data_IF_459009051447
#
_entry.id   IF_459009051447
#
_cell.length_a   1.000
_cell.length_b   1.000
_cell.length_c   1.000
_cell.angle_alpha   90.00
_cell.angle_beta   90.00
_cell.angle_gamma   90.00
#
_symmetry.space_group_name_H-M   'P 1'
#
loop_
_entity.id
_entity.type
_entity.pdbx_description
1 polymer ?
#
# COMPACT_ATOMS: atom_id res chain seq x y z
N UNK A 1 2.30 36.76 14.09
CA UNK A 1 3.35 36.14 14.65
C UNK A 1 3.42 35.35 15.35
N UNK A 2 4.06 33.67 15.19
CA UNK A 2 3.83 33.07 16.52
C UNK A 2 5.75 31.96 16.14
N UNK A 3 6.41 32.47 17.16
CA UNK A 3 7.43 31.69 17.10
C UNK A 3 7.80 29.98 17.30
N UNK A 4 7.93 29.59 16.58
CA UNK A 4 7.93 27.81 16.68
C UNK A 4 9.25 27.65 16.66
N UNK A 5 10.24 27.99 16.25
CA UNK A 5 11.52 27.75 16.63
C UNK A 5 12.54 29.10 16.48
N UNK A 6 13.82 29.52 17.00
CA UNK A 6 14.42 30.63 16.79
C UNK A 6 14.54 30.83 15.18
N UNK A 7 13.90 31.91 14.16
CA UNK A 7 14.33 32.46 13.50
C UNK A 7 13.27 32.13 11.85
N UNK A 8 12.23 31.55 12.40
CA UNK A 8 10.97 31.10 11.91
C UNK A 8 10.04 31.96 11.80
N UNK A 9 9.19 32.70 10.88
CA UNK A 9 8.25 33.52 11.23
C UNK A 9 7.30 33.17 10.11
N UNK A 10 6.09 32.71 10.62
CA UNK A 10 5.09 32.36 9.53
C UNK A 10 3.99 33.50 10.01
N UNK A 11 3.38 34.09 8.93
CA UNK A 11 2.62 35.26 9.40
C UNK A 11 1.40 34.29 9.21
N UNK A 12 0.27 34.37 10.00
CA UNK A 12 -0.75 33.69 10.22
C UNK A 12 -2.27 34.11 9.37
N UNK A 13 -1.57 35.35 8.19
CA UNK A 13 -3.01 35.69 7.74
C UNK A 13 -2.35 35.95 6.25
N UNK A 14 -1.58 35.29 5.58
CA UNK A 14 -0.94 34.80 4.09
C UNK A 14 -1.40 33.60 3.43
N UNK A 15 -1.72 33.77 2.65
CA UNK A 15 -2.61 32.40 1.55
C UNK A 15 -1.53 31.27 1.61
N UNK A 16 -0.51 31.64 1.41
CA UNK A 16 1.07 30.63 1.22
C UNK A 16 2.17 30.95 2.34
N UNK A 17 2.97 29.79 3.12
CA UNK A 17 3.80 29.94 3.36
C UNK A 17 4.98 29.12 2.67
N UNK A 18 6.51 29.75 2.73
CA UNK A 18 7.58 29.23 2.62
C UNK A 18 8.81 29.07 3.72
N UNK A 19 8.84 27.41 3.52
CA UNK A 19 9.84 27.81 4.51
C UNK A 19 10.73 27.21 4.11
N UNK A 20 12.06 27.62 4.19
CA UNK A 20 13.19 27.17 3.22
C UNK A 20 14.25 25.93 4.39
N UNK A 21 14.48 25.19 3.49
CA UNK A 21 15.34 24.19 4.45
C UNK A 21 16.62 24.11 4.24
N UNK A 22 17.68 23.90 5.39
CA UNK A 22 18.93 23.40 5.02
C UNK A 22 19.28 22.55 4.17
N UNK A 23 20.45 22.62 3.40
CA UNK A 23 20.82 21.49 2.53
C UNK A 23 21.51 20.24 3.36
N UNK A 24 22.08 20.17 4.17
CA UNK A 24 21.91 18.85 4.99
C UNK A 24 21.05 18.47 6.06
N UNK A 25 19.54 18.59 5.90
CA UNK A 25 18.37 17.82 6.31
C UNK A 25 18.08 16.65 5.58
N UNK A 26 17.69 15.89 5.90
CA UNK A 26 17.12 14.97 4.89
C UNK A 26 16.08 14.96 4.88
N UNK A 27 15.11 14.07 3.81
CA UNK A 27 13.98 14.16 3.10
C UNK A 27 12.67 13.59 4.21
N UNK A 28 13.58 12.68 4.88
CA UNK A 28 12.63 12.13 6.05
C UNK A 28 12.20 13.12 7.42
N UNK A 29 13.13 14.05 7.74
CA UNK A 29 13.16 15.06 8.93
C UNK A 29 12.35 16.22 8.16
N UNK A 30 12.58 16.68 6.92
CA UNK A 30 11.88 17.43 6.41
C UNK A 30 10.55 17.32 6.03
N UNK A 31 10.06 15.97 5.54
CA UNK A 31 8.54 15.98 6.02
C UNK A 31 8.07 15.57 7.16
N UNK A 32 8.79 15.23 7.82
CA UNK A 32 8.08 15.13 9.71
C UNK A 32 7.75 16.59 10.12
N UNK A 33 9.11 17.43 9.95
CA UNK A 33 8.62 18.92 10.23
C UNK A 33 7.54 19.81 9.22
N UNK A 34 7.34 19.66 8.27
CA UNK A 34 6.26 19.62 7.12
C UNK A 34 4.67 19.41 8.16
N UNK A 35 5.33 17.89 8.23
CA UNK A 35 3.53 17.42 8.76
C UNK A 35 3.04 18.59 10.02
N UNK A 36 4.49 18.66 10.92
CA UNK A 36 4.11 18.89 12.33
C UNK A 36 3.58 20.71 12.11
N UNK A 37 4.12 21.25 11.07
CA UNK A 37 3.61 22.49 10.83
C UNK A 37 2.67 22.71 9.97
N UNK A 38 1.73 21.88 9.34
CA UNK A 38 0.51 21.51 8.83
C UNK A 38 -0.58 21.21 9.22
N UNK A 39 -0.31 20.61 11.11
CA UNK A 39 -1.25 20.47 12.18
C UNK A 39 -0.87 21.85 12.92
N UNK A 40 -0.40 22.39 12.98
CA UNK A 40 0.11 23.79 13.43
C UNK A 40 -0.78 24.64 13.21
N UNK A 41 -0.85 25.08 11.54
CA UNK A 41 -1.09 26.31 10.89
C UNK A 41 -2.32 25.90 10.59
N UNK A 42 -3.29 24.37 10.89
CA UNK A 42 -4.42 24.58 10.21
C UNK A 42 -4.77 23.84 9.01
N UNK A 43 -3.35 23.92 8.20
CA UNK A 43 -3.40 23.24 6.63
C UNK A 43 -3.27 21.71 5.94
N UNK A 44 -4.30 21.25 5.46
CA UNK A 44 -4.76 20.64 4.56
C UNK A 44 -3.30 19.61 4.00
N UNK A 45 -1.84 20.56 3.69
CA UNK A 45 -0.91 19.67 2.85
C UNK A 45 0.24 21.06 2.85
N UNK A 46 1.26 20.19 2.60
CA UNK A 46 2.34 21.35 1.90
C UNK A 46 3.03 20.22 0.67
N UNK A 47 3.85 21.12 -0.01
CA UNK A 47 4.74 20.97 -0.84
C UNK A 47 5.64 20.88 -0.71
N UNK A 48 6.94 20.03 -1.01
CA UNK A 48 8.55 20.19 -0.98
C UNK A 48 9.06 20.49 -2.41
N UNK A 49 9.80 21.60 -2.64
CA UNK A 49 10.40 21.99 -3.88
C UNK A 49 11.51 22.73 -3.58
N UNK A 50 12.64 22.12 -4.03
CA UNK A 50 13.88 22.70 -4.25
C UNK A 50 14.30 23.23 -3.18
N UNK A 51 14.71 22.49 -1.77
CA UNK A 51 14.96 22.77 -0.72
C UNK A 51 14.14 23.71 -0.11
N UNK A 52 12.63 23.62 -0.48
CA UNK A 52 11.60 24.41 0.67
C UNK A 52 10.32 23.79 0.53
N UNK A 53 9.64 24.44 1.68
CA UNK A 53 8.40 23.58 1.78
C UNK A 53 7.74 24.91 1.66
N UNK A 54 6.91 24.49 0.84
CA UNK A 54 5.71 25.44 0.26
C UNK A 54 3.97 24.88 1.20
N UNK A 55 3.61 25.64 2.12
CA UNK A 55 2.41 25.62 2.58
C UNK A 55 0.90 26.40 2.05
N UNK A 56 0.10 25.71 1.49
CA UNK A 56 -1.22 26.71 0.93
C UNK A 56 -1.86 26.26 1.69
N UNK A 57 -3.00 27.37 1.00
CA UNK A 57 -4.79 26.71 1.59
C UNK A 57 -4.72 25.95 0.65
N UNK A 58 -4.05 25.57 -0.66
CA UNK A 58 -4.83 25.70 -1.84
C UNK A 58 -5.41 23.91 -1.45
N UNK A 59 -6.60 22.97 -2.15
CA UNK A 59 -6.92 21.67 -2.40
C UNK A 59 -6.13 20.85 -2.49
N UNK A 60 -6.30 19.85 -2.04
CA UNK A 60 -5.56 18.66 -2.11
C UNK A 60 -5.70 18.18 -3.78
N UNK A 61 -6.61 18.53 -3.98
CA UNK A 61 -6.77 17.83 -5.69
C UNK A 61 -6.25 18.63 -6.60
N UNK A 62 -5.78 20.09 -6.43
CA UNK A 62 -5.02 21.16 -7.34
C UNK A 62 -3.71 20.51 -7.13
N UNK A 63 -3.56 20.68 -5.67
CA UNK A 63 -1.88 20.37 -5.48
C UNK A 63 -1.22 19.16 -5.79
N UNK A 64 -2.43 17.92 -6.09
CA UNK A 64 -1.75 16.67 -6.61
C UNK A 64 -1.89 16.66 -8.26
N UNK A 65 -2.55 18.38 -9.01
CA UNK A 65 -2.18 18.50 -10.13
C UNK A 65 -1.11 19.26 -10.45
N UNK A 66 -0.36 19.92 -9.70
CA UNK A 66 0.37 20.95 -9.51
C UNK A 66 1.56 19.60 -9.91
N UNK A 67 1.26 18.66 -8.72
CA UNK A 67 2.63 16.87 -8.39
C UNK A 67 2.58 16.77 -9.46
N UNK A 68 1.48 16.49 -10.52
CA UNK A 68 1.54 15.90 -11.97
C UNK A 68 1.92 16.58 -12.84
N UNK A 69 2.34 17.84 -12.82
CA UNK A 69 2.98 18.60 -13.79
C UNK A 69 4.66 18.91 -13.59
N UNK A 70 5.03 18.97 -12.68
CA UNK A 70 6.08 18.68 -11.93
C UNK A 70 6.98 18.01 -10.84
N UNK A 71 6.70 16.48 -11.20
CA UNK A 71 6.76 15.35 -10.42
C UNK A 71 8.49 14.98 -9.73
N UNK A 72 9.20 15.71 -10.42
CA UNK A 72 10.38 15.36 -10.58
C UNK A 72 11.27 16.10 -9.33
N UNK A 73 10.40 17.36 -8.58
CA UNK A 73 10.75 18.53 -7.78
C UNK A 73 9.62 18.85 -7.03
N UNK A 74 8.86 18.35 -7.08
CA UNK A 74 7.60 18.40 -6.33
C UNK A 74 7.54 17.21 -5.17
N UNK A 75 7.13 17.22 -4.03
CA UNK A 75 7.21 16.01 -3.31
C UNK A 75 5.56 16.76 -2.93
N UNK A 76 4.21 16.32 -2.67
CA UNK A 76 3.15 17.01 -1.81
C UNK A 76 3.20 15.94 -0.81
N UNK A 77 2.43 16.78 -0.03
CA UNK A 77 2.12 15.82 1.42
C UNK A 77 0.71 16.41 1.90
N UNK A 78 -0.22 15.41 2.26
CA UNK A 78 -1.39 16.32 2.51
C UNK A 78 -1.60 15.30 3.93
N UNK A 79 -2.60 16.22 5.07
CA UNK A 79 -3.31 15.21 5.75
C UNK A 79 -4.15 14.42 5.01
N UNK A 80 -4.41 13.03 6.26
CA UNK A 80 -4.75 12.02 5.70
C UNK A 80 -6.14 12.26 5.00
N UNK A 81 -6.75 12.82 5.75
CA UNK A 81 -8.60 13.24 5.53
C UNK A 81 -8.65 13.59 4.18
N UNK A 82 -8.13 14.45 3.81
CA UNK A 82 -7.90 15.34 3.03
C UNK A 82 -7.34 14.71 1.37
N UNK A 83 -6.47 13.46 1.88
CA UNK A 83 -6.02 12.73 0.72
C UNK A 83 -7.10 12.63 -0.53
N UNK A 84 -7.24 12.99 -1.48
CA UNK A 84 -8.22 13.20 -2.82
C UNK A 84 -8.39 11.70 -2.96
N UNK A 85 -9.35 11.05 -2.99
CA UNK A 85 -10.55 9.63 -3.50
C UNK A 85 -9.45 9.23 -4.30
N UNK A 86 -8.66 7.98 -4.30
CA UNK A 86 -8.34 7.50 -5.61
C UNK A 86 -9.54 6.82 -6.33
N UNK A 87 -9.14 7.95 -7.92
CA UNK A 87 -10.43 6.39 -8.82
C UNK A 87 -10.66 5.26 -8.33
N UNK A 88 -9.78 4.20 -8.10
CA UNK A 88 -9.70 2.59 -7.46
C UNK A 88 -9.17 2.23 -6.17
N UNK A 89 -9.80 1.34 -5.71
CA UNK A 89 -9.31 0.76 -4.59
C UNK A 89 -8.07 -0.24 -4.67
N UNK A 90 -6.69 -0.21 -4.06
CA UNK A 90 -6.17 -0.89 -4.44
C UNK A 90 -6.15 -1.87 -3.52
N UNK A 91 -6.13 -3.31 -4.40
CA UNK A 91 -6.45 -4.37 -3.27
C UNK A 91 -5.16 -5.44 -3.50
N UNK A 92 -4.29 -5.97 -2.75
CA UNK A 92 -3.29 -6.75 -2.43
C UNK A 92 -3.99 -7.99 -2.72
N UNK A 93 -3.18 -8.84 -3.99
CA UNK A 93 -3.62 -10.24 -4.54
C UNK A 93 -2.20 -10.96 -5.06
N UNK A 94 -1.46 -10.68 -3.78
CA UNK A 94 0.08 -11.33 -4.31
C UNK A 94 0.40 -12.04 -2.78
N UNK A 95 0.92 -12.73 -3.19
CA UNK A 95 1.94 -14.15 -2.58
C UNK A 95 2.68 -13.62 -1.22
N UNK A 96 1.71 -14.24 -0.02
CA UNK A 96 2.34 -13.65 1.39
C UNK A 96 1.55 -11.87 1.51
N UNK A 97 1.34 -12.19 3.00
CA UNK A 97 1.48 -10.63 3.33
C UNK A 97 1.94 -9.36 2.79
N UNK A 98 3.01 -9.76 2.48
CA UNK A 98 4.02 -8.07 1.63
C UNK A 98 3.76 -7.42 1.16
N UNK A 99 2.65 -8.13 0.09
CA UNK A 99 1.74 -6.94 -0.99
C UNK A 99 1.28 -5.74 -0.18
N UNK A 100 0.32 -6.47 0.75
CA UNK A 100 -0.26 -5.53 1.97
C UNK A 100 0.41 -4.49 2.62
N UNK A 101 1.44 -5.20 3.27
CA UNK A 101 2.67 -4.35 4.04
C UNK A 101 3.63 -3.18 2.90
N UNK A 102 3.90 -3.75 1.91
CA UNK A 102 4.36 -2.44 0.58
C UNK A 102 2.99 -1.38 0.56
N UNK A 103 2.20 -1.51 0.84
CA UNK A 103 0.97 -0.66 0.16
C UNK A 103 0.58 0.20 1.39
N UNK A 104 0.89 -0.54 2.93
CA UNK A 104 1.10 0.23 3.86
C UNK A 104 2.32 1.45 4.12
N UNK A 105 3.48 0.61 3.89
CA UNK A 105 4.93 1.60 3.53
C UNK A 105 4.87 2.30 3.01
N UNK A 106 4.18 2.34 1.65
CA UNK A 106 4.46 3.13 0.61
C UNK A 106 3.21 3.93 0.85
N UNK A 107 2.20 3.82 2.29
CA UNK A 107 0.85 5.17 1.89
C UNK A 107 0.08 4.77 1.20
N UNK A 108 -0.23 3.63 0.44
CA UNK A 108 -1.32 3.66 -0.51
C UNK A 108 -2.45 2.86 0.07
N UNK A 109 -1.69 2.07 0.95
CA UNK A 109 -2.94 0.91 1.95
C UNK A 109 -4.14 2.29 2.93
N UNK A 110 -5.51 1.58 2.45
CA UNK A 110 -6.36 2.70 2.84
C UNK A 110 -7.34 1.71 4.15
N UNK A 111 -7.58 0.76 3.51
CA UNK A 111 -8.75 -0.36 3.95
C UNK A 111 -8.02 -1.68 4.24
N UNK A 112 -7.74 -2.39 5.30
CA UNK A 112 -7.50 -3.82 5.25
C UNK A 112 -8.55 -4.61 4.38
N UNK A 113 -8.05 -5.39 3.45
CA UNK A 113 -9.04 -6.14 2.74
C UNK A 113 -8.61 -7.72 3.51
N UNK A 114 -9.71 -8.84 3.23
CA UNK A 114 -9.45 -9.99 3.42
C UNK A 114 -8.17 -11.07 3.36
N UNK A 115 -7.14 -10.49 2.35
CA UNK A 115 -6.27 -11.54 2.01
C UNK A 115 -4.88 -10.82 2.13
N UNK A 116 -4.83 -10.09 3.23
CA UNK A 116 -3.86 -9.26 3.63
C UNK A 116 -3.23 -10.21 4.32
N UNK A 117 -3.89 -11.00 5.03
CA UNK A 117 -2.68 -12.03 5.80
C UNK A 117 -2.74 -13.36 5.62
N UNK A 118 -2.75 -13.35 3.85
CA UNK A 118 -2.76 -14.64 3.40
C UNK A 118 -1.79 -14.82 2.35
N UNK A 119 -1.48 -16.28 1.91
CA UNK A 119 -0.21 -16.51 1.05
C UNK A 119 -1.31 -16.96 0.19
N UNK A 120 -1.65 -15.90 -1.28
CA UNK A 120 -2.89 -16.63 -2.20
C UNK A 120 -2.18 -16.18 -3.63
N UNK A 121 -2.82 -17.03 -4.55
CA UNK A 121 -2.66 -16.64 -5.73
C UNK A 121 -3.01 -16.25 -6.89
N UNK A 122 -3.18 -16.27 -7.99
CA UNK A 122 -4.16 -15.82 -8.58
C UNK A 122 -5.29 -16.97 -9.20
N UNK A 123 -4.51 -17.99 -8.97
CA UNK A 123 -5.86 -18.83 -9.19
C UNK A 123 -6.69 -19.24 -7.95
N UNK A 124 -6.49 -19.38 -6.89
CA UNK A 124 -7.41 -18.86 -5.94
C UNK A 124 -7.78 -17.33 -5.89
N UNK A 125 -7.32 -16.52 -5.86
CA UNK A 125 -8.16 -15.31 -6.56
C UNK A 125 -9.52 -15.52 -7.90
N UNK A 126 -9.51 -16.51 -8.93
CA UNK A 126 -10.20 -16.78 -9.45
C UNK A 126 -11.11 -17.52 -8.67
N UNK A 127 -10.95 -18.73 -8.04
CA UNK A 127 -11.83 -19.24 -7.31
C UNK A 127 -12.71 -18.61 -6.41
N UNK A 128 -12.10 -17.63 -5.79
CA UNK A 128 -12.89 -16.52 -4.98
C UNK A 128 -13.56 -15.86 -5.55
N UNK A 129 -13.69 -15.11 -6.77
CA UNK A 129 -14.67 -14.78 -7.78
C UNK A 129 -15.53 -15.49 -8.31
N UNK A 130 -15.31 -16.46 -8.33
CA UNK A 130 -16.33 -17.45 -9.25
C UNK A 130 -17.42 -17.96 -7.79
N UNK A 131 -17.01 -18.88 -6.97
CA UNK A 131 -17.69 -18.67 -5.53
C UNK A 131 -18.41 -17.81 -4.97
N UNK A 132 -18.04 -16.25 -5.63
CA UNK A 132 -18.41 -15.03 -4.94
C UNK A 132 -18.12 -15.02 -3.27
N UNK A 133 -16.59 -15.43 -3.13
CA UNK A 133 -15.84 -15.58 -1.67
C UNK A 133 -17.11 -16.36 -0.41
N UNK A 134 -18.23 -17.55 -0.89
CA UNK A 134 -18.50 -18.09 0.11
C UNK A 134 -17.95 -18.94 0.11
N UNK A 135 -16.44 -19.21 0.17
CA UNK A 135 -15.81 -20.69 0.81
C UNK A 135 -14.80 -20.13 1.90
N UNK A 136 -14.67 -18.62 1.56
CA UNK A 136 -14.04 -17.94 1.93
C UNK A 136 -14.58 -17.64 3.32
N UNK A 137 -15.64 -16.94 3.43
CA UNK A 137 -16.60 -16.51 4.90
C UNK A 137 -16.99 -17.71 5.57
N UNK A 138 -16.77 -19.32 5.25
CA UNK A 138 -17.20 -20.07 5.43
C UNK A 138 -16.55 -20.21 6.90
N UNK A 139 -17.70 -20.75 8.02
CA UNK A 139 -16.95 -20.96 9.17
C UNK A 139 -16.12 -22.11 9.52
N UNK A 140 -15.46 -22.92 10.48
CA UNK A 140 -14.83 -24.18 10.56
C UNK A 140 -15.68 -24.85 11.11
N UNK A 141 -15.59 -25.92 9.96
CA UNK A 141 -16.70 -27.57 10.53
C UNK A 141 -15.71 -28.04 11.90
N UNK A 142 -16.23 -28.48 13.05
CA UNK A 142 -15.67 -29.73 13.26
C UNK A 142 -14.40 -30.70 13.23
N UNK A 143 -13.57 -30.52 13.67
CA UNK A 143 -12.61 -31.42 13.54
C UNK A 143 -11.81 -31.04 12.55
N UNK A 144 -11.88 -29.73 11.48
CA UNK A 144 -11.30 -28.31 10.56
C UNK A 144 -10.01 -27.79 10.96
N UNK A 145 -8.62 -28.33 10.69
CA UNK A 145 -7.40 -27.92 11.68
C UNK A 145 -7.35 -26.92 10.59
N UNK A 146 -7.66 -26.30 9.34
CA UNK A 146 -7.29 -25.37 7.91
C UNK A 146 -8.25 -25.33 7.12
N UNK A 147 -8.01 -24.31 6.78
CA UNK A 147 -9.00 -24.15 5.68
C UNK A 147 -9.16 -24.37 4.33
N UNK A 148 -9.82 -25.05 3.53
CA UNK A 148 -9.95 -25.71 2.50
C UNK A 148 -9.25 -25.42 1.07
N UNK A 149 -9.10 -23.78 1.42
CA UNK A 149 -7.85 -23.00 -0.16
C UNK A 149 -6.76 -23.97 0.21
N UNK A 150 -5.94 -24.10 1.51
CA UNK A 150 -4.66 -24.41 1.93
C UNK A 150 -4.45 -25.68 0.81
N UNK A 151 -5.70 -26.89 0.67
CA UNK A 151 -5.57 -27.93 0.06
C UNK A 151 -5.75 -28.22 -1.02
N UNK A 152 -6.13 -26.68 -1.82
CA UNK A 152 -6.73 -26.70 -3.06
C UNK A 152 -5.72 -26.66 -3.83
N UNK A 153 -4.44 -25.74 -3.91
CA UNK A 153 -3.64 -25.42 -4.39
C UNK A 153 -2.36 -25.06 -3.66
N UNK A 154 -1.30 -25.37 -4.72
CA UNK A 154 0.33 -25.25 -4.17
C UNK A 154 0.25 -23.84 -4.01
N UNK A 155 1.43 -23.54 -3.10
CA UNK A 155 1.46 -21.76 -2.35
C UNK A 155 0.43 -21.38 -1.85
N UNK A 156 -0.79 -21.58 -1.40
CA UNK A 156 -1.69 -21.34 -0.75
C UNK A 156 -1.51 -21.28 0.77
N UNK A 157 -1.76 -20.10 1.44
CA UNK A 157 -1.75 -20.66 2.89
C UNK A 157 -2.34 -19.73 3.31
N UNK A 158 -3.62 -19.70 3.99
CA UNK A 158 -4.43 -18.40 4.62
C UNK A 158 -4.43 -18.54 5.90
N UNK A 159 -4.17 -17.46 6.35
CA UNK A 159 -4.35 -17.05 7.65
C UNK A 159 -3.09 -17.77 8.58
N UNK A 160 -2.25 -17.76 7.83
CA UNK A 160 -1.13 -18.27 8.98
C UNK A 160 -0.92 -17.64 10.13
N UNK A 161 -0.98 -16.12 10.06
CA UNK A 161 -0.96 -15.84 11.44
C UNK A 161 -2.61 -15.41 12.72
N UNK A 162 -3.16 -16.43 11.99
CA UNK A 162 -4.68 -16.48 12.29
C UNK A 162 -5.52 -17.91 13.00
N UNK A 163 -4.32 -18.72 12.98
CA UNK A 163 -5.05 -20.04 13.02
C UNK A 163 -5.60 -20.72 11.90
N UNK A 164 -5.07 -20.24 11.07
CA UNK A 164 -5.25 -20.66 9.55
C UNK A 164 -7.23 -20.54 8.99
N UNK A 165 -7.76 -19.68 9.70
CA UNK A 165 -9.27 -19.19 9.12
C UNK A 165 -10.02 -17.21 9.47
N UNK A 166 -10.48 -17.39 8.52
CA UNK A 166 -10.97 -16.27 8.48
C UNK A 166 -11.60 -15.62 9.92
N UNK A 167 -10.86 -14.76 10.40
CA UNK A 167 -11.57 -14.22 11.99
C UNK A 167 -13.44 -13.41 11.19
N UNK A 168 -13.59 -13.06 12.01
CA UNK A 168 -15.12 -12.03 12.44
C UNK A 168 -14.80 -11.04 11.37
N UNK A 169 -14.04 -10.14 11.66
CA UNK A 169 -13.58 -9.14 10.71
C UNK A 169 -13.39 -9.41 9.16
N UNK A 170 -12.97 -10.45 8.89
CA UNK A 170 -12.59 -11.04 7.19
C UNK A 170 -14.25 -10.94 7.21
N UNK A 171 -14.80 -12.06 7.51
CA UNK A 171 -16.12 -12.60 7.37
C UNK A 171 -17.45 -11.68 7.40
N UNK A 172 -17.51 -10.95 8.07
CA UNK A 172 -18.27 -9.38 8.15
C UNK A 172 -18.10 -8.66 6.93
N UNK A 173 -16.88 -7.33 8.03
CA UNK A 173 -16.71 -6.41 6.98
C UNK A 173 -15.71 -6.57 5.84
N UNK A 174 -14.81 -7.01 5.81
CA UNK A 174 -13.78 -6.64 4.45
C UNK A 174 -14.19 -7.45 3.36
N UNK A 175 -14.78 -8.63 3.13
CA UNK A 175 -15.47 -9.47 2.25
C UNK A 175 -16.25 -8.84 1.56
N UNK A 176 -17.48 -8.09 2.28
CA UNK A 176 -18.64 -7.35 2.11
C UNK A 176 -17.42 -5.57 1.79
N UNK A 177 -16.98 -5.30 2.03
CA UNK A 177 -16.09 -4.05 1.44
C UNK A 177 -15.55 -4.64 0.04
N UNK A 178 -14.49 -5.38 -0.67
CA UNK A 178 -14.22 -5.74 -1.34
C UNK A 178 -15.62 -6.68 -2.29
N UNK A 179 -16.53 -7.12 -2.43
CA UNK A 179 -17.28 -7.06 -2.93
C UNK A 179 -17.83 -5.42 -3.51
N UNK A 180 -18.04 -4.87 -2.90
CA UNK A 180 -18.27 -3.47 -3.08
C UNK A 180 -17.61 -2.87 -4.41
N UNK A 181 -16.49 -2.72 -3.85
CA UNK A 181 -15.01 -2.63 -5.07
C UNK A 181 -15.36 -2.87 -6.19
N UNK A 182 -15.23 -4.52 -6.32
CA UNK A 182 -15.54 -5.22 -7.17
C UNK A 182 -16.82 -4.63 -8.45
N UNK A 183 -18.30 -4.53 -7.98
CA UNK A 183 -19.09 -4.42 -8.46
C UNK A 183 -18.79 -2.74 -8.70
N UNK A 184 -18.40 -1.94 -7.94
CA UNK A 184 -18.29 -0.62 -8.86
C UNK A 184 -17.31 -0.71 -9.64
N UNK A 185 -16.58 -1.94 -10.14
CA UNK A 185 -15.69 -2.11 -11.22
C UNK A 185 -14.50 -1.06 -10.50
N UNK A 186 -14.33 -0.92 -9.21
CA UNK A 186 -13.10 0.19 -9.17
C UNK A 186 -11.73 -0.86 -8.86
N UNK A 187 -11.39 -1.68 -8.71
CA UNK A 187 -10.71 -3.01 -8.45
C UNK A 187 -9.15 -2.73 -8.86
N UNK A 188 -8.40 -1.77 -8.40
CA UNK A 188 -7.14 -2.43 -8.85
C UNK A 188 -6.19 -3.23 -7.92
N UNK A 189 -5.78 -4.74 -8.90
CA UNK A 189 -4.88 -5.34 -8.19
C UNK A 189 -3.49 -5.23 -8.14
N UNK A 190 -3.21 -5.29 -6.68
CA UNK A 190 -1.51 -5.15 -6.73
C UNK A 190 -0.85 -6.06 -6.42
N UNK A 191 0.52 -7.08 -7.06
CA UNK A 191 0.79 -8.25 -6.45
C UNK A 191 2.23 -7.79 -6.33
N UNK A 192 2.77 -8.38 -5.63
CA UNK A 192 4.55 -9.08 -5.42
C UNK A 192 4.75 -10.10 -5.47
N UNK A 193 5.81 -10.65 -6.38
CA UNK A 193 6.06 -12.54 -6.48
C UNK A 193 7.75 -11.96 -6.56
N UNK A 194 8.33 -12.74 -5.53
CA UNK A 194 9.48 -13.24 -6.11
C UNK A 194 10.01 -14.45 -6.26
N UNK A 195 10.86 -14.33 -7.58
CA UNK A 195 11.95 -15.30 -8.08
C UNK A 195 12.59 -16.14 -7.20
N UNK A 196 12.23 -17.31 -7.49
CA UNK A 196 13.40 -18.57 -6.49
C UNK A 196 12.35 -19.49 -6.02
N UNK A 197 12.58 -21.01 -6.12
CA UNK A 197 11.76 -22.01 -6.16
C UNK A 197 11.48 -22.15 -4.04
N UNK A 198 12.00 -21.15 -3.57
CA UNK A 198 11.63 -20.98 -2.38
C UNK A 198 10.86 -19.96 -1.98
N UNK A 199 10.49 -19.63 -2.76
CA UNK A 199 9.85 -17.77 -2.99
C UNK A 199 8.51 -18.43 -3.12
N UNK A 200 8.46 -18.86 -4.67
CA UNK A 200 7.37 -18.92 -5.79
C UNK A 200 7.32 -20.24 -6.42
N UNK A 201 6.37 -21.18 -6.34
CA UNK A 201 6.61 -22.56 -7.33
C UNK A 201 6.07 -22.26 -8.11
N UNK A 202 5.26 -21.80 -8.37
CA UNK A 202 4.56 -21.44 -9.51
C UNK A 202 5.53 -20.83 -11.10
N UNK A 203 5.81 -21.10 -11.93
CA UNK A 203 6.24 -20.24 -12.61
C UNK A 203 5.78 -18.91 -13.37
N UNK A 204 7.06 -17.79 -13.70
CA UNK A 204 6.31 -16.53 -13.95
C UNK A 204 5.78 -16.70 -14.88
N UNK A 205 5.71 -17.38 -16.17
CA UNK A 205 4.86 -17.96 -17.10
C UNK A 205 3.53 -17.76 -17.20
N UNK A 206 3.23 -18.76 -16.20
CA UNK A 206 1.74 -19.26 -15.46
C UNK A 206 1.32 -18.34 -14.79
N UNK A 207 2.11 -17.20 -14.00
CA UNK A 207 1.89 -16.89 -12.87
C UNK A 207 0.87 -15.45 -13.95
N UNK A 208 1.95 -15.17 -14.84
CA UNK A 208 1.42 -13.88 -15.88
C UNK A 208 -0.21 -14.88 -16.55
N UNK A 209 0.10 -15.76 -17.04
CA UNK A 209 -1.37 -16.42 -17.80
C UNK A 209 -2.64 -16.11 -17.12
N UNK A 210 -2.26 -16.88 -15.37
CA UNK A 210 -3.24 -16.56 -14.48
C UNK A 210 -3.85 -15.26 -13.76
N UNK A 211 -2.95 -14.09 -13.87
CA UNK A 211 -3.26 -13.03 -13.84
C UNK A 211 -4.01 -12.32 -14.89
N UNK A 212 -3.83 -12.70 -16.26
CA UNK A 212 -4.57 -12.52 -17.20
C UNK A 212 -5.84 -13.16 -17.64
N UNK A 213 -6.10 -14.73 -17.37
CA UNK A 213 -7.38 -14.88 -16.94
C UNK A 213 -8.54 -14.20 -15.31
N UNK A 214 -7.84 -14.29 -14.46
CA UNK A 214 -8.62 -13.14 -13.62
C UNK A 214 -9.34 -11.75 -13.85
N UNK A 215 -8.17 -11.46 -14.41
CA UNK A 215 -8.68 -9.81 -15.16
C UNK A 215 -9.74 -9.92 -16.14
N UNK A 216 -9.70 -11.24 -16.77
CA UNK A 216 -10.61 -11.38 -17.88
C UNK A 216 -11.73 -12.05 -17.33
N UNK A 217 -12.02 -12.62 -15.99
CA UNK A 217 -13.38 -13.05 -15.65
C UNK A 217 -13.92 -12.07 -14.85
N UNK A 218 -13.44 -11.18 -14.28
CA UNK A 218 -14.15 -10.32 -13.06
C UNK A 218 -13.73 -8.75 -13.56
N UNK A 219 -14.61 -9.00 -13.89
CA UNK A 219 -15.44 -7.18 -14.94
C UNK A 219 -15.01 -6.39 -13.59
N UNK A 220 -15.09 -6.52 -12.20
CA UNK A 220 -15.05 -5.82 -11.42
C UNK A 220 -13.01 -5.18 -11.03
N UNK A 221 -12.28 -6.62 -11.59
CA UNK A 221 -10.77 -5.50 -11.55
C UNK A 221 -11.09 -5.05 -12.90
N UNK A 222 -10.82 -3.82 -12.69
CA UNK A 222 -9.99 -2.93 -13.43
C UNK A 222 -9.06 -2.82 -14.21
N UNK A 223 -8.12 -3.37 -13.15
CA UNK A 223 -6.29 -3.70 -13.80
C UNK A 223 -5.59 -4.21 -13.05
N UNK A 224 -4.54 -5.51 -13.29
CA UNK A 224 -3.88 -6.22 -11.98
C UNK A 224 -2.55 -5.37 -12.35
N UNK A 225 -1.47 -5.22 -11.65
CA UNK A 225 -0.26 -4.83 -11.70
C UNK A 225 0.30 -6.24 -11.10
N UNK A 226 1.53 -7.13 -11.59
CA UNK A 226 2.18 -7.89 -11.20
C UNK A 226 3.37 -7.07 -11.32
N UNK A 227 4.15 -7.36 -10.16
CA UNK A 227 5.70 -7.21 -9.59
C UNK A 227 6.36 -8.23 -9.48
N UNK A 228 7.17 -8.87 -10.58
CA UNK A 228 8.39 -10.04 -10.32
C UNK A 228 9.51 -9.46 -9.75
N UNK A 229 10.01 -9.66 -8.75
CA UNK A 229 11.10 -9.44 -7.87
C UNK A 229 11.92 -10.81 -8.64
N UNK A 230 13.19 -10.38 -9.44
CA UNK A 230 13.73 -11.04 -10.57
C UNK A 230 15.48 -11.51 -9.56
N UNK A 231 15.94 -12.75 -9.25
CA UNK A 231 16.86 -13.13 -9.08
C UNK A 231 17.61 -12.73 -10.11
N UNK A 232 18.54 -11.41 -10.47
CA UNK A 232 19.21 -11.15 -11.12
C UNK A 232 20.68 -10.39 -10.33
N UNK A 233 21.82 -10.81 -10.59
CA UNK A 233 22.96 -10.47 -9.89
C UNK A 233 23.75 -9.04 -10.96
N UNK A 234 22.66 -8.26 -11.66
CA UNK A 234 22.65 -6.53 -12.33
C UNK A 234 23.17 -5.93 -10.73
N UNK A 235 24.08 -4.55 -11.45
CA UNK A 235 24.59 -4.13 -10.98
C UNK A 235 23.29 -2.68 -11.02
N UNK A 236 22.06 -3.05 -9.70
CA UNK A 236 21.31 -1.86 -9.04
C UNK A 236 20.42 -1.58 -9.36
N UNK A 237 18.58 -1.30 -8.99
CA UNK A 237 17.75 -1.94 -9.37
C UNK A 237 17.33 -1.17 -10.85
N UNK A 238 16.87 -2.13 -11.06
CA UNK A 238 16.08 -2.08 -12.89
C UNK A 238 14.85 -2.56 -13.13
N UNK A 239 14.36 -1.81 -13.63
CA UNK A 239 12.87 -2.48 -14.32
C UNK A 239 11.89 -2.08 -15.49
N UNK A 240 12.07 -3.05 -15.93
CA UNK A 240 11.30 -3.29 -17.38
C UNK A 240 9.33 -3.56 -17.57
N UNK A 241 8.94 -3.35 -18.23
CA UNK A 241 7.51 -3.53 -18.37
C UNK A 241 6.86 -3.88 -19.58
N UNK A 242 6.00 -4.78 -19.10
CA UNK A 242 5.32 -5.49 -20.74
C UNK A 242 3.94 -5.73 -19.86
N UNK A 243 2.83 -5.25 -21.49
CA UNK A 243 1.59 -5.56 -20.86
C UNK A 243 1.28 -6.54 -22.08
N UNK A 244 0.74 -8.09 -21.52
CA UNK A 244 0.54 -9.09 -21.64
C UNK A 244 -0.88 -9.25 -22.22
N UNK A 245 -1.78 -8.24 -21.72
CA UNK A 245 -3.16 -7.91 -21.43
C UNK A 245 -4.01 -6.41 -21.17
N UNK A 246 -5.14 -6.06 -21.43
CA UNK A 246 -5.28 -4.81 -21.61
C UNK A 246 -5.46 -3.84 -20.04
N UNK A 247 -5.84 -5.21 -19.36
CA UNK A 247 -6.46 -5.08 -17.85
C UNK A 247 -4.66 -5.50 -17.42
N UNK A 248 -3.94 -6.04 -17.59
CA UNK A 248 -2.64 -6.63 -17.06
C UNK A 248 -1.46 -6.03 -17.38
N UNK A 249 -0.78 -5.65 -16.40
CA UNK A 249 0.95 -5.17 -16.26
C UNK A 249 2.15 -5.50 -15.58
N UNK A 250 2.73 -6.26 -16.32
CA UNK A 250 4.01 -6.63 -15.29
C UNK A 250 5.47 -6.10 -15.53
N UNK A 251 5.73 -5.75 -14.21
CA UNK A 251 6.73 -4.91 -14.06
C UNK A 251 7.69 -6.09 -13.63
N UNK A 252 8.56 -6.26 -14.39
CA UNK A 252 9.96 -6.75 -13.78
C UNK A 252 11.13 -6.22 -13.58
N UNK A 253 11.42 -6.18 -12.25
CA UNK A 253 12.46 -5.53 -10.76
C UNK A 253 13.18 -6.13 -10.47
N UNK A 254 14.51 -5.73 -10.49
CA UNK A 254 15.49 -6.13 -10.23
C UNK A 254 15.85 -5.39 -8.51
N UNK A 255 16.13 -6.15 -7.65
CA UNK A 255 16.39 -5.86 -6.61
C UNK A 255 17.47 -5.19 -6.30
N UNK A 256 17.98 -4.22 -5.35
CA UNK A 256 19.17 -3.63 -4.75
C UNK A 256 19.97 -4.99 -3.99
N UNK A 257 19.12 -5.89 -3.36
CA UNK A 257 19.68 -7.12 -2.80
C UNK A 257 19.27 -8.30 -2.86
N UNK A 258 19.59 -9.07 -3.06
CA UNK A 258 18.49 -10.83 -3.52
C UNK A 258 17.36 -10.48 -1.76
N UNK A 259 16.16 -10.87 -2.38
CA UNK A 259 15.17 -10.73 -1.19
C UNK A 259 14.53 -12.24 -1.29
N UNK A 260 14.17 -12.80 -0.22
CA UNK A 260 13.50 -13.88 0.34
C UNK A 260 12.55 -13.32 0.80
N UNK A 261 11.21 -14.09 0.68
CA UNK A 261 10.38 -13.92 1.39
C UNK A 261 10.67 -14.41 2.94
N UNK A 262 10.73 -15.29 3.51
CA UNK A 262 11.05 -15.57 4.76
C UNK A 262 11.79 -14.38 5.39
N UNK A 263 12.64 -13.03 4.81
CA UNK A 263 13.36 -12.12 5.46
C UNK A 263 12.04 -11.77 6.03
N UNK A 264 10.96 -11.55 5.17
CA UNK A 264 9.86 -10.82 5.05
C UNK A 264 10.13 -9.52 4.80
N UNK A 265 11.06 -8.87 4.35
CA UNK A 265 11.47 -7.38 4.20
C UNK A 265 12.35 -7.18 2.91
N UNK A 266 11.38 -6.41 2.06
CA UNK A 266 12.03 -5.47 0.88
C UNK A 266 12.81 -4.45 1.72
N UNK A 267 13.91 -4.22 0.55
CA UNK A 267 15.04 -3.19 1.56
C UNK A 267 14.05 -1.95 1.52
N UNK A 268 14.19 -1.20 2.04
CA UNK A 268 13.60 0.48 2.11
C UNK A 268 14.21 1.17 1.09
N UNK A 269 15.08 1.08 -0.04
CA UNK A 269 15.26 1.40 -1.15
C UNK A 269 14.60 0.83 -2.23
N UNK A 270 14.20 -0.48 -1.74
CA UNK A 270 13.40 -1.03 -3.24
C UNK A 270 11.75 -0.70 -2.99
N UNK A 271 11.57 -0.49 -1.37
CA UNK A 271 10.09 0.16 -1.47
C UNK A 271 9.98 1.58 -2.16
N UNK A 272 10.81 2.65 -1.99
CA UNK A 272 10.93 3.63 -2.59
C UNK A 272 11.10 3.75 -4.08
N UNK A 273 11.52 2.95 -4.91
CA UNK A 273 12.23 2.80 -5.68
C UNK A 273 11.04 2.45 -7.03
N UNK A 274 10.47 0.51 -6.35
CA UNK A 274 8.80 0.52 -6.90
C UNK A 274 7.89 1.60 -6.67
N UNK A 275 7.93 2.30 -5.93
CA UNK A 275 6.43 3.48 -5.66
C UNK A 275 6.63 4.67 -6.60
N UNK A 276 8.19 5.05 -6.72
CA UNK A 276 8.26 5.56 -7.95
C UNK A 276 7.72 5.42 -9.30
N UNK A 277 8.10 4.16 -9.67
CA UNK A 277 7.72 3.32 -10.84
C UNK A 277 6.20 3.44 -11.00
N UNK A 278 5.56 2.61 -10.01
CA UNK A 278 4.32 2.50 -10.17
C UNK A 278 3.19 4.04 -9.50
N UNK A 279 3.77 4.74 -9.57
CA UNK A 279 3.74 5.55 -9.56
C UNK A 279 3.45 6.65 -10.93
N UNK A 280 4.39 6.52 -11.15
CA UNK A 280 4.49 6.76 -12.70
C UNK A 280 3.92 6.19 -13.74
N UNK A 281 3.59 4.84 -13.63
CA UNK A 281 2.67 4.40 -14.57
C UNK A 281 1.29 3.97 -14.04
N UNK A 282 0.46 4.43 -13.05
CA UNK A 282 -0.42 4.59 -12.88
C UNK A 282 -0.70 5.93 -11.40
N UNK A 283 -0.34 7.05 -12.10
CA UNK A 283 -0.67 8.36 -11.67
C UNK A 283 -2.25 8.67 -11.21
N UNK A 284 -2.98 7.70 -11.73
CA UNK A 284 -4.54 8.05 -11.73
C UNK A 284 -5.06 7.13 -10.40
N UNK A 285 -3.97 5.62 -9.79
CA UNK A 285 -4.05 4.98 -8.96
C UNK A 285 -3.29 5.07 -7.89
N UNK A 286 -1.88 5.57 -7.62
CA UNK A 286 -0.93 6.03 -6.62
C UNK A 286 -1.07 6.79 -6.42
N UNK A 287 -1.57 7.60 -5.39
CA UNK A 287 -1.39 8.97 -5.25
C UNK A 287 -0.32 9.29 -3.61
N UNK A 288 0.31 10.02 -3.54
CA UNK A 288 1.15 9.90 -2.19
C UNK A 288 0.41 10.53 -1.35
N UNK A 289 0.63 10.31 0.24
CA UNK A 289 -0.40 11.36 1.28
C UNK A 289 -1.22 10.15 2.05
N UNK A 290 -1.37 9.18 2.10
CA UNK A 290 -2.54 8.44 2.56
C UNK A 290 -2.11 7.41 4.06
N UNK A 291 -1.99 8.12 5.16
CA UNK A 291 -1.72 7.07 6.28
C UNK A 291 -2.66 7.91 7.06
N UNK A 292 -3.44 5.94 7.80
CA UNK A 292 -4.45 5.79 8.71
C UNK A 292 -4.88 6.86 9.59
N UNK A 293 -5.86 7.64 9.71
CA UNK A 293 -6.81 7.27 10.67
C UNK A 293 -8.52 7.19 10.71
N UNK A 294 -9.28 6.05 11.60
CA UNK A 294 -10.36 5.84 11.46
C UNK A 294 -11.27 6.53 11.40
N UNK A 295 -12.79 6.65 11.22
CA UNK A 295 -13.91 7.41 12.11
C UNK A 295 -13.70 7.03 13.53
N UNK A 296 -13.40 8.00 14.26
CA UNK A 296 -14.29 8.58 15.56
C UNK A 296 -14.73 9.76 15.17
N UNK A 297 -16.12 9.44 14.57
CA UNK A 297 -17.73 9.92 15.12
C UNK A 297 -18.87 9.65 14.58
N UNK A 298 -19.65 8.95 14.72
CA UNK A 298 -20.62 9.09 15.05
C UNK A 298 -21.38 7.65 16.03
N UNK A 299 -22.55 7.75 17.32
CA UNK A 299 -22.34 6.91 18.12
C UNK A 299 -22.92 5.76 17.81
N UNK A 300 -22.42 4.68 18.37
CA UNK A 300 -22.60 3.42 18.52
C UNK A 300 -22.10 2.80 19.77
N UNK A 301 -22.80 3.35 20.91
CA UNK A 301 -22.19 2.29 22.07
C UNK A 301 -22.92 1.31 21.96
N UNK A 302 -22.37 0.11 22.09
CA UNK A 302 -21.81 -1.16 22.93
C UNK A 302 -21.18 -2.18 22.49
N UNK A 303 -20.05 -2.12 23.41
CA UNK A 303 -19.13 -3.36 23.66
C UNK A 303 -18.79 -4.38 22.61
N UNK A 304 -18.08 -3.67 21.56
CA UNK A 304 -17.62 -4.87 20.86
C UNK A 304 -15.91 -4.68 20.57
N UNK A 305 -15.22 -5.56 21.22
CA UNK A 305 -14.00 -5.66 21.38
C UNK A 305 -13.62 -4.58 19.79
N UNK A 306 -12.42 -3.53 20.50
CA UNK A 306 -11.31 -2.97 19.82
C UNK A 306 -9.93 -4.09 19.85
N UNK A 307 -10.33 -5.32 19.16
CA UNK A 307 -9.17 -5.66 18.55
C UNK A 307 -8.74 -5.20 17.61
N UNK A 308 -7.68 -4.24 17.78
CA UNK A 308 -7.08 -3.66 17.23
C UNK A 308 -6.81 -3.15 15.37
N UNK A 309 -7.39 -2.79 14.42
CA UNK A 309 -6.31 -2.70 13.56
C UNK A 309 -5.02 -1.89 13.89
N UNK A 310 -4.78 -1.64 14.91
CA UNK A 310 -3.90 -0.53 15.51
C UNK A 310 -2.24 -2.16 15.78
N UNK A 311 -2.46 -3.07 16.26
CA UNK A 311 -1.59 -3.98 16.47
C UNK A 311 -0.13 -4.21 15.04
N UNK A 312 -0.13 -3.42 13.92
CA UNK A 312 1.03 -3.10 13.49
C UNK A 312 1.68 -1.99 13.28
N UNK A 313 0.94 -0.47 14.34
CA UNK A 313 1.38 0.76 13.58
C UNK A 313 2.87 0.86 14.90
N UNK A 314 2.93 0.23 15.35
CA UNK A 314 4.33 0.08 16.15
C UNK A 314 5.79 0.13 15.20
N UNK A 315 5.71 -0.59 14.33
CA UNK A 315 6.86 -1.40 13.94
C UNK A 315 7.63 -0.86 12.77
N UNK A 316 7.86 1.15 12.38
CA UNK A 316 8.95 1.79 12.00
C UNK A 316 9.44 2.45 12.63
N UNK A 317 9.09 3.52 13.51
CA UNK A 317 9.36 4.38 14.45
C UNK A 317 9.99 3.49 15.48
N UNK A 318 9.59 2.71 16.04
CA UNK A 318 10.04 1.47 17.05
C UNK A 318 11.45 0.68 16.68
N UNK A 319 11.66 0.72 15.31
CA UNK A 319 12.55 -0.26 15.17
C UNK A 319 13.87 0.63 14.63
N UNK A 320 13.28 2.18 13.71
CA UNK A 320 14.05 3.51 13.81
C UNK A 320 14.52 3.70 14.80
N UNK A 321 14.25 3.79 16.23
CA UNK A 321 14.36 3.91 17.44
C UNK A 321 15.38 2.72 17.89
N UNK A 322 15.09 1.65 17.47
CA UNK A 322 15.57 0.30 17.70
C UNK A 322 17.26 0.00 16.99
N UNK A 323 16.84 0.81 15.58
CA UNK A 323 18.44 0.52 15.28
C UNK A 323 19.53 1.87 15.68
N UNK A 324 18.83 3.09 16.34
CA UNK A 324 19.78 3.96 17.16
C UNK A 324 20.20 3.78 18.32
N UNK A 325 19.59 2.62 19.17
CA UNK A 325 20.21 2.09 20.67
C UNK A 325 20.90 1.05 20.17
N UNK A 326 21.55 0.44 19.04
CA UNK A 326 22.75 -0.18 18.89
C UNK A 326 24.33 1.05 18.94
N UNK A 327 25.28 0.51 20.04
CA UNK A 327 26.29 1.39 20.25
C UNK A 327 27.23 0.85 19.22
#
# INVERSE_FOLDING_TARGET
AVAVYPGCYVPASEADCIVDLSPSQSTAHIIRYGCSLCEYIGFGGFVVQQGSLRFSNTPAQELEEERRLHWERTLVVYRRAECPEGKCAIVPMGHYCLTADFLKRAGWRRNAYPLDWSANTFKLWQHMVDDDFAELVRAPKEGEAEHPYNLMFKDTWMFPHQGHWANDAVRGRRVERLRAQLAAKRVFGLSLYFASKGNTETPFAELVVDACKLAKASPGIRHIALVWFAEDDRDGPTAWRRTPHKKVSVLWYVPSMVTNYWNNEVAPADIWELAIRLERHFPDVFLRGGADRQEREKGWDSDVSAESEDSWTSSLAERLEALRAKP
#
